data_IF_973553245557
#
_entry.id   IF_973553245557
#
_cell.length_a   1.000
_cell.length_b   1.000
_cell.length_c   1.000
_cell.angle_alpha   90.00
_cell.angle_beta   90.00
_cell.angle_gamma   90.00
#
_symmetry.space_group_name_H-M   'P 1'
#
loop_
_entity.id
_entity.type
_entity.pdbx_description
1 polymer ?
#
# COMPACT_ATOMS: atom_id res chain seq x y z
N UNK A 1 2.40 -70.35 -40.34
CA UNK A 1 1.83 -68.83 -40.19
C UNK A 1 2.11 -68.64 -39.17
N UNK A 2 2.54 -67.92 -38.31
CA UNK A 2 2.93 -67.31 -36.39
C UNK A 2 1.80 -66.21 -36.46
N UNK A 3 0.89 -66.57 -35.47
CA UNK A 3 -0.33 -65.52 -35.23
C UNK A 3 0.34 -64.22 -34.35
N UNK A 4 -0.05 -63.13 -34.58
CA UNK A 4 0.94 -61.93 -33.49
C UNK A 4 0.21 -61.94 -32.32
N UNK A 5 0.57 -61.93 -31.65
CA UNK A 5 0.34 -61.84 -29.97
C UNK A 5 0.30 -59.99 -29.77
N UNK A 6 -0.88 -59.32 -29.62
CA UNK A 6 -1.36 -58.18 -29.24
C UNK A 6 -0.91 -57.53 -27.87
N UNK A 7 0.07 -57.10 -27.72
CA UNK A 7 0.74 -56.11 -26.63
C UNK A 7 -0.05 -54.72 -26.17
N UNK A 8 -1.00 -55.30 -25.14
CA UNK A 8 -1.84 -54.01 -25.18
C UNK A 8 -0.55 -52.95 -23.94
N UNK A 9 -0.15 -52.50 -24.63
CA UNK A 9 0.72 -51.01 -23.73
C UNK A 9 0.05 -49.91 -23.11
N UNK A 10 -0.37 -50.51 -21.92
CA UNK A 10 -0.88 -49.49 -20.82
C UNK A 10 -0.23 -48.22 -20.38
N UNK A 11 -0.36 -46.97 -20.82
CA UNK A 11 -0.21 -45.18 -21.14
C UNK A 11 -0.72 -45.27 -19.57
N UNK A 12 -0.24 -45.39 -18.07
CA UNK A 12 -0.04 -44.88 -17.09
C UNK A 12 0.21 -43.48 -17.37
N UNK A 13 -1.44 -42.48 -17.83
CA UNK A 13 -1.05 -40.94 -17.59
C UNK A 13 -0.64 -40.79 -16.77
N UNK A 14 0.19 -40.45 -15.78
CA UNK A 14 0.55 -39.84 -14.75
C UNK A 14 0.51 -38.09 -14.98
N UNK A 15 -0.95 -38.26 -14.36
CA UNK A 15 -1.40 -36.70 -14.55
C UNK A 15 -0.21 -35.75 -13.14
N UNK A 16 0.58 -35.18 -14.18
CA UNK A 16 1.29 -34.53 -13.09
C UNK A 16 0.48 -32.95 -12.97
N UNK A 17 -0.07 -33.03 -11.74
CA UNK A 17 -0.73 -31.76 -11.12
C UNK A 17 0.15 -31.11 -10.54
N UNK A 18 1.02 -30.14 -11.59
CA UNK A 18 1.83 -29.40 -11.37
C UNK A 18 1.02 -28.39 -9.87
N UNK A 19 0.82 -28.52 -8.75
CA UNK A 19 0.49 -27.73 -8.02
C UNK A 19 1.49 -26.59 -8.26
N UNK A 20 1.36 -25.68 -9.29
CA UNK A 20 1.94 -24.03 -8.85
C UNK A 20 1.43 -23.53 -7.36
N UNK A 21 2.19 -23.59 -6.24
CA UNK A 21 1.77 -22.54 -5.27
C UNK A 21 2.67 -21.87 -5.50
N UNK A 22 1.48 -20.56 -6.41
CA UNK A 22 2.30 -18.95 -6.10
C UNK A 22 2.12 -19.00 -4.44
N UNK A 23 3.61 -18.71 -4.23
CA UNK A 23 3.75 -18.19 -3.28
C UNK A 23 3.36 -16.34 -3.47
N UNK A 24 2.54 -16.57 -3.39
CA UNK A 24 2.23 -14.72 -3.22
C UNK A 24 3.01 -13.96 -2.24
N UNK A 25 4.08 -13.77 -2.66
CA UNK A 25 4.94 -12.95 -2.17
C UNK A 25 4.35 -11.34 -1.57
N UNK A 26 3.55 -11.78 -0.46
CA UNK A 26 2.57 -10.52 0.11
C UNK A 26 3.64 -8.89 0.19
N UNK A 27 3.79 -7.84 -0.67
CA UNK A 27 4.65 -6.68 -0.44
C UNK A 27 4.57 -6.47 1.52
N UNK A 28 5.67 -5.65 1.53
CA UNK A 28 6.06 -5.05 2.72
C UNK A 28 4.50 -3.83 2.97
N UNK A 29 4.38 -3.58 2.46
CA UNK A 29 2.68 -2.37 2.75
C UNK A 29 1.58 -3.92 3.08
N UNK A 30 1.17 -4.90 2.73
CA UNK A 30 0.21 -5.76 3.03
C UNK A 30 0.45 -6.13 4.24
N UNK A 31 1.68 -6.54 4.64
CA UNK A 31 2.36 -6.97 6.14
C UNK A 31 2.00 -5.73 6.89
N UNK A 32 2.65 -4.94 6.63
CA UNK A 32 2.00 -3.32 7.50
C UNK A 32 0.60 -3.16 7.73
N UNK A 33 -0.26 -3.49 6.61
CA UNK A 33 -1.68 -3.46 6.59
C UNK A 33 -2.36 -4.41 7.53
N UNK A 34 -1.19 -5.60 7.46
CA UNK A 34 -1.98 -7.01 8.60
C UNK A 34 -1.23 -6.76 9.96
N UNK A 35 -0.47 -5.81 10.40
CA UNK A 35 0.26 -5.68 11.53
C UNK A 35 1.10 -6.06 11.73
N UNK A 36 1.52 -7.13 10.82
CA UNK A 36 3.05 -8.07 10.90
C UNK A 36 4.11 -7.23 11.06
N UNK A 37 4.10 -6.30 10.13
CA UNK A 37 5.48 -4.94 10.22
C UNK A 37 4.79 -3.59 11.40
N UNK A 38 5.42 -3.36 12.38
CA UNK A 38 4.94 -2.42 12.71
C UNK A 38 5.15 -0.86 11.87
N UNK A 39 4.08 -0.59 11.95
CA UNK A 39 3.97 1.40 11.48
C UNK A 39 3.11 2.46 12.23
N UNK A 40 3.47 3.65 12.03
CA UNK A 40 3.29 4.81 12.43
C UNK A 40 1.55 4.97 11.85
N UNK A 41 0.82 4.80 12.32
CA UNK A 41 -0.68 4.73 11.93
C UNK A 41 -0.95 5.85 12.03
N UNK A 42 -1.69 6.52 10.87
CA UNK A 42 -2.63 7.45 10.80
C UNK A 42 -4.12 7.64 10.27
N UNK A 43 -4.46 6.61 10.02
CA UNK A 43 -5.82 6.08 10.14
C UNK A 43 -6.42 4.99 9.55
N UNK A 44 -6.70 4.28 9.31
CA UNK A 44 -7.92 3.24 9.08
C UNK A 44 -9.30 3.03 8.61
N UNK A 45 -9.76 2.22 8.11
CA UNK A 45 -11.16 1.48 7.91
C UNK A 45 -10.90 -0.13 7.49
N UNK A 46 -12.30 -0.52 6.77
CA UNK A 46 -12.64 -2.10 6.86
C UNK A 46 -11.13 -2.37 5.01
N UNK A 47 -11.59 -1.33 4.74
CA UNK A 47 -10.33 -1.59 3.11
C UNK A 47 -9.40 -0.99 2.94
N UNK A 48 -8.71 0.31 4.31
CA UNK A 48 -7.46 0.92 3.91
C UNK A 48 -6.90 1.30 4.82
N UNK A 49 -5.79 1.50 4.53
CA UNK A 49 -4.97 1.94 5.55
C UNK A 49 -3.82 3.32 5.20
N UNK A 50 -3.60 3.81 6.38
CA UNK A 50 -2.84 4.93 6.52
C UNK A 50 -1.53 4.99 7.36
N UNK A 51 -0.56 5.62 7.32
CA UNK A 51 0.93 5.61 7.90
C UNK A 51 1.74 6.37 7.14
N UNK A 52 2.69 7.06 8.22
CA UNK A 52 3.61 7.83 7.74
C UNK A 52 4.72 7.19 6.85
N UNK A 53 5.32 7.56 5.91
CA UNK A 53 6.45 7.05 4.83
C UNK A 53 7.54 7.33 5.98
N UNK A 54 8.37 6.42 6.28
CA UNK A 54 9.63 6.35 6.92
C UNK A 54 10.77 7.16 6.37
N UNK A 55 10.94 7.44 5.56
CA UNK A 55 11.91 8.00 4.41
C UNK A 55 10.82 9.18 3.66
N UNK A 56 10.63 10.18 4.88
CA UNK A 56 9.29 11.56 4.37
C UNK A 56 10.26 12.48 3.90
N UNK A 57 9.68 13.79 2.68
CA UNK A 57 9.91 13.91 1.95
C UNK A 57 9.73 15.12 2.99
N UNK A 58 8.78 15.94 4.11
CA UNK A 58 8.48 16.71 4.76
C UNK A 58 7.62 15.99 5.92
N UNK A 59 7.59 16.79 7.18
CA UNK A 59 7.33 15.67 8.49
C UNK A 59 5.58 15.52 7.99
N UNK A 60 4.87 14.70 8.10
CA UNK A 60 3.49 14.06 8.00
C UNK A 60 3.47 13.76 6.91
N UNK A 61 4.64 13.48 6.07
CA UNK A 61 3.80 12.85 4.56
C UNK A 61 3.61 10.77 4.97
N UNK A 62 2.39 11.19 4.64
CA UNK A 62 1.51 10.13 4.65
C UNK A 62 1.37 9.18 3.53
N UNK A 63 1.10 7.71 3.81
CA UNK A 63 0.92 7.04 2.52
C UNK A 63 -0.49 6.37 3.10
N UNK A 64 -1.44 6.14 1.93
CA UNK A 64 -2.78 5.79 2.18
C UNK A 64 -2.38 4.57 1.38
N UNK A 65 -3.23 3.07 1.42
CA UNK A 65 -3.10 1.90 0.71
C UNK A 65 -4.20 1.22 1.02
N UNK A 66 -4.25 0.34 -0.63
CA UNK A 66 -5.52 -0.55 0.29
C UNK A 66 -4.60 -2.59 1.08
N UNK A 67 -6.10 -2.66 1.69
CA UNK A 67 -5.10 -3.92 2.47
C UNK A 67 -5.05 -5.29 1.60
N UNK A 68 -5.62 -4.89 0.04
CA UNK A 68 -5.48 -5.83 -0.45
C UNK A 68 -4.60 -5.87 -0.88
N UNK A 69 -4.18 -7.41 -1.48
CA UNK A 69 -2.74 -7.18 -2.49
C UNK A 69 -3.17 -6.64 -4.02
N UNK A 70 -2.57 -5.38 -4.27
CA UNK A 70 -2.93 -4.39 -5.79
C UNK A 70 -1.63 -4.27 -6.45
N UNK A 71 -1.40 -4.02 -7.30
CA UNK A 71 0.20 -3.66 -7.62
C UNK A 71 -0.39 -1.93 -8.32
N UNK A 72 -0.85 -2.32 -9.47
CA UNK A 72 -1.24 -0.45 -10.12
C UNK A 72 -2.59 -0.02 -9.46
N UNK A 73 -2.44 0.96 -9.42
CA UNK A 73 -3.82 1.80 -8.72
C UNK A 73 -5.14 1.69 -9.78
N UNK A 74 -4.57 1.63 -11.19
CA UNK A 74 -5.66 1.11 -12.22
C UNK A 74 -6.12 -0.19 -12.52
N UNK A 75 -5.46 -0.75 -11.92
CA UNK A 75 -6.01 -2.41 -11.65
C UNK A 75 -7.54 -2.69 -11.09
N UNK A 76 -7.13 -1.55 -10.01
CA UNK A 76 -8.70 -1.52 -9.18
C UNK A 76 -9.73 -1.08 -10.12
N UNK A 77 -10.84 -1.76 -9.25
CA UNK A 77 -12.58 -1.96 -9.66
C UNK A 77 -12.79 -0.52 -9.92
N UNK A 78 -13.51 0.73 -10.70
CA UNK A 78 -13.97 1.83 -10.40
C UNK A 78 -14.63 2.34 -8.85
N UNK A 79 -15.03 1.41 -8.30
CA UNK A 79 -15.77 2.09 -7.26
C UNK A 79 -14.83 1.62 -5.89
N UNK A 80 -13.79 0.47 -5.98
CA UNK A 80 -12.94 0.45 -5.08
C UNK A 80 -11.97 2.40 -4.96
N UNK A 81 -11.40 2.39 -6.55
CA UNK A 81 -11.10 3.51 -6.58
C UNK A 81 -11.76 4.57 -6.12
N UNK A 82 -12.77 4.98 -6.30
CA UNK A 82 -13.95 5.78 -5.76
C UNK A 82 -13.60 6.13 -4.29
N UNK A 83 -13.76 4.57 -3.57
CA UNK A 83 -13.66 4.21 -2.05
C UNK A 83 -12.65 4.99 -1.84
N UNK A 84 -11.41 4.62 -2.39
CA UNK A 84 -9.99 4.55 -2.00
C UNK A 84 -9.77 6.25 -2.29
N UNK A 85 -10.26 6.83 -2.98
CA UNK A 85 -10.07 8.41 -3.06
C UNK A 85 -10.76 8.80 -1.95
N UNK A 86 -11.88 8.55 -1.46
CA UNK A 86 -13.04 9.22 0.03
C UNK A 86 -11.71 9.04 1.02
N UNK A 87 -11.40 7.64 1.10
CA UNK A 87 -10.26 7.52 2.19
C UNK A 87 -9.38 8.09 2.18
N UNK A 88 -8.86 8.93 0.99
CA UNK A 88 -7.13 9.33 0.90
C UNK A 88 -7.72 10.60 1.51
N UNK A 89 -8.43 10.98 0.90
CA UNK A 89 -9.28 13.14 1.48
C UNK A 89 -9.47 12.62 2.45
N UNK A 90 -10.06 11.46 3.34
CA UNK A 90 -10.68 11.60 4.86
C UNK A 90 -8.96 11.90 5.09
N UNK A 91 -7.92 11.33 5.34
CA UNK A 91 -6.91 11.18 5.81
C UNK A 91 -6.36 12.60 5.44
N UNK A 92 -6.45 13.62 4.17
CA UNK A 92 -5.84 14.43 4.18
C UNK A 92 -6.51 15.50 5.05
N UNK A 93 -7.70 15.18 5.05
CA UNK A 93 -8.23 16.53 5.94
C UNK A 93 -7.69 16.18 7.39
N UNK A 94 -7.45 15.09 8.14
CA UNK A 94 -7.23 14.93 9.30
C UNK A 94 -5.32 15.22 9.33
N UNK A 95 -4.68 15.09 8.07
CA UNK A 95 -3.38 15.61 7.58
C UNK A 95 -3.45 17.17 7.68
N UNK A 96 -3.71 17.99 7.32
CA UNK A 96 -3.92 19.64 7.33
C UNK A 96 -4.56 19.81 8.61
N UNK A 97 -5.19 19.22 9.37
CA UNK A 97 -5.74 19.83 10.45
C UNK A 97 -4.13 19.73 11.54
N UNK A 98 -3.41 18.27 11.62
CA UNK A 98 -2.73 18.14 12.23
C UNK A 98 -1.29 19.12 12.16
N UNK A 99 -1.10 19.15 11.01
CA UNK A 99 -0.34 20.14 10.36
C UNK A 99 -0.53 21.38 9.69
N UNK A 100 -0.03 22.68 9.77
CA UNK A 100 -0.15 23.73 9.77
C UNK A 100 0.41 23.68 8.09
N UNK A 101 -0.24 23.45 6.86
CA UNK A 101 0.45 23.55 5.35
C UNK A 101 -0.51 24.73 5.02
N UNK A 102 -0.40 24.76 3.62
CA UNK A 102 -0.83 25.65 2.81
C UNK A 102 -2.28 24.19 2.16
N UNK A 103 -1.62 23.56 1.30
CA UNK A 103 -2.55 22.69 1.01
C UNK A 103 -2.11 21.18 1.39
N UNK A 104 -2.77 19.93 0.96
CA UNK A 104 -1.71 18.82 0.72
C UNK A 104 -2.14 18.09 -0.53
N UNK A 105 -0.49 17.83 -1.02
CA UNK A 105 -0.55 17.49 -2.46
C UNK A 105 -0.68 16.16 -2.40
N UNK A 106 -1.04 15.42 -3.62
CA UNK A 106 -1.73 13.72 -4.04
C UNK A 106 -0.79 13.73 -4.98
N UNK A 107 -0.07 11.93 -4.81
CA UNK A 107 0.93 11.75 -6.10
C UNK A 107 0.44 10.64 -6.05
N UNK A 108 0.76 8.89 -7.09
CA UNK A 108 0.49 7.85 -6.86
C UNK A 108 1.72 8.15 -7.97
N UNK A 109 3.17 7.07 -7.46
CA UNK A 109 3.88 6.49 -8.35
C UNK A 109 4.15 5.01 -8.51
N UNK A 110 4.12 4.58 -6.80
CA UNK A 110 4.00 3.13 -7.43
C UNK A 110 5.39 2.28 -7.74
N UNK A 111 6.39 2.91 -8.14
CA UNK A 111 7.52 2.28 -8.76
C UNK A 111 8.76 1.63 -7.76
N UNK A 112 8.87 2.12 -6.27
CA UNK A 112 9.93 0.95 -5.14
C UNK A 112 9.05 -0.01 -4.66
N UNK A 113 7.31 0.02 -4.44
CA UNK A 113 6.98 -1.00 -3.70
C UNK A 113 5.90 -1.61 -4.37
N UNK A 114 5.71 -2.69 -4.89
CA UNK A 114 4.57 -3.05 -6.15
C UNK A 114 3.35 -3.37 -5.37
N UNK A 115 3.01 -2.30 -4.88
CA UNK A 115 1.61 -2.56 -3.77
C UNK A 115 0.83 -0.66 -3.92
N UNK A 116 -0.30 -0.43 -4.34
CA UNK A 116 -1.07 0.61 -4.94
C UNK A 116 -0.80 1.67 -3.86
N UNK A 117 -0.39 2.75 -3.98
CA UNK A 117 0.07 3.64 -2.51
C UNK A 117 -0.41 5.22 -3.04
N UNK A 118 -1.05 6.25 -2.37
CA UNK A 118 -0.93 7.73 -2.39
C UNK A 118 -0.21 7.91 -1.62
N UNK A 119 0.44 9.07 -2.21
CA UNK A 119 1.38 9.64 -1.43
C UNK A 119 0.53 10.97 -0.50
N UNK A 120 0.38 11.41 0.70
CA UNK A 120 -0.35 13.14 0.81
C UNK A 120 1.04 13.52 1.55
N UNK A 121 0.92 14.21 1.32
CA UNK A 121 2.23 15.27 1.52
C UNK A 121 1.72 17.05 1.83
N UNK A 122 1.85 17.19 3.10
CA UNK A 122 1.53 18.40 3.26
C UNK A 122 2.70 20.03 2.92
N UNK A 123 2.08 20.89 2.61
CA UNK A 123 2.51 21.57 1.17
C UNK A 123 2.96 23.20 1.67
N UNK A 124 3.98 23.49 1.72
CA UNK A 124 4.10 24.81 1.86
C UNK A 124 4.44 25.40 0.15
N UNK A 125 5.12 24.57 -0.13
CA UNK A 125 5.12 25.00 -1.77
C UNK A 125 5.22 24.30 -2.77
N UNK A 126 4.92 23.77 -4.31
CA UNK A 126 5.20 22.98 -5.15
C UNK A 126 6.32 22.20 -4.96
N UNK A 127 7.44 22.56 -3.98
CA UNK A 127 8.77 22.47 -4.16
C UNK A 127 9.07 20.91 -3.36
N UNK A 128 7.95 20.98 -2.61
CA UNK A 128 7.71 19.84 -0.96
C UNK A 128 6.81 18.67 -2.11
N UNK A 129 6.64 18.86 -3.11
CA UNK A 129 6.39 17.75 -3.69
C UNK A 129 7.30 17.12 -4.76
N UNK A 130 8.65 17.42 -5.01
CA UNK A 130 9.80 16.93 -5.50
C UNK A 130 10.68 15.66 -4.91
N UNK A 131 9.96 14.48 -5.63
CA UNK A 131 10.69 13.26 -4.85
C UNK A 131 11.82 13.01 -5.14
N UNK A 132 12.42 13.49 -5.67
CA UNK A 132 14.11 13.88 -5.84
C UNK A 132 14.62 15.09 -4.62
N UNK A 133 13.95 15.37 -3.66
CA UNK A 133 13.96 16.05 -2.60
C UNK A 133 15.07 15.23 -1.76
N UNK A 134 16.37 15.08 -0.94
CA UNK A 134 16.39 14.60 0.36
C UNK A 134 15.55 13.88 1.45
N UNK A 135 15.74 12.87 1.69
CA UNK A 135 14.55 12.50 2.94
C UNK A 135 15.15 13.00 4.21
N UNK A 136 13.98 13.04 4.57
CA UNK A 136 14.13 13.60 6.67
C UNK A 136 14.49 12.38 7.11
N UNK A 137 15.21 12.77 8.12
CA UNK A 137 15.87 11.70 9.32
C UNK A 137 15.15 12.28 10.28
N UNK A 138 13.66 11.49 10.68
CA UNK A 138 12.88 11.60 12.05
C UNK A 138 13.19 10.76 13.22
N UNK A 139 13.54 10.87 14.38
CA UNK A 139 13.90 10.24 15.60
C UNK A 139 12.10 9.51 15.53
N UNK A 140 12.06 8.33 15.88
CA UNK A 140 11.17 7.49 16.37
C UNK A 140 9.96 8.20 17.72
N UNK A 141 10.53 8.58 18.12
CA UNK A 141 9.32 9.86 19.18
C UNK A 141 8.88 10.94 18.29
N UNK A 142 9.16 11.03 17.50
CA UNK A 142 8.86 12.68 16.25
C UNK A 142 8.33 11.87 15.08
N UNK A 143 8.13 10.46 14.85
CA UNK A 143 7.35 9.77 13.71
C UNK A 143 5.73 9.48 14.65
N UNK A 144 6.46 8.75 15.80
CA UNK A 144 5.02 8.43 16.66
C UNK A 144 4.13 9.16 16.88
N UNK A 145 4.66 10.55 17.68
CA UNK A 145 3.79 12.06 18.02
C UNK A 145 3.19 12.55 16.47
N UNK A 146 3.66 12.73 15.39
CA UNK A 146 3.38 13.13 14.19
C UNK A 146 2.20 12.04 13.89
N UNK A 147 2.58 10.48 13.92
CA UNK A 147 1.22 9.88 13.58
C UNK A 147 -0.14 9.91 14.34
N UNK A 148 0.29 10.42 16.04
CA UNK A 148 -0.38 10.13 16.99
C UNK A 148 -1.22 11.59 16.92
N UNK A 149 -1.07 12.49 16.30
CA UNK A 149 -1.68 13.58 15.77
C UNK A 149 -2.52 13.70 15.01
N UNK A 150 -2.09 12.70 13.71
CA UNK A 150 -2.95 12.74 12.34
C UNK A 150 -4.19 11.91 12.85
N UNK A 151 -3.65 10.56 13.31
CA UNK A 151 -4.78 9.63 14.12
C UNK A 151 -6.15 10.15 15.01
N UNK A 152 -5.71 11.22 15.59
CA UNK A 152 -6.45 11.85 16.71
C UNK A 152 -7.58 12.53 15.71
N UNK A 153 -6.54 13.28 15.01
CA UNK A 153 -7.99 14.53 13.96
C UNK A 153 -8.89 13.22 13.21
N UNK A 154 -7.82 12.39 12.54
CA UNK A 154 -8.65 11.32 11.65
C UNK A 154 -9.94 10.49 12.41
N UNK A 155 -9.95 10.58 13.58
CA UNK A 155 -11.26 10.15 14.63
C UNK A 155 -12.05 11.04 14.79
N UNK A 156 -12.02 11.83 14.37
CA UNK A 156 -13.21 12.79 14.57
C UNK A 156 -13.69 13.40 13.40
N UNK A 157 -13.69 12.27 12.38
CA UNK A 157 -14.08 12.38 10.97
C UNK A 157 -14.98 11.45 10.34
#
# INVERSE_FOLDING_TARGET
MPSVSRIEEQSDSIIHCSFFIFHFIMSIFSKIAAGEIPSYKCGEDAEFYAFLDINPMVKGHTLCIPRREVDYIFDMDDDEIARFQVFAKKVATALKAAFPCVKVGEAVLGLEVPHAHIHLIPMQSEKDMLFSNPKLKLEAAEMQEAADKIFAEFKKL
#
